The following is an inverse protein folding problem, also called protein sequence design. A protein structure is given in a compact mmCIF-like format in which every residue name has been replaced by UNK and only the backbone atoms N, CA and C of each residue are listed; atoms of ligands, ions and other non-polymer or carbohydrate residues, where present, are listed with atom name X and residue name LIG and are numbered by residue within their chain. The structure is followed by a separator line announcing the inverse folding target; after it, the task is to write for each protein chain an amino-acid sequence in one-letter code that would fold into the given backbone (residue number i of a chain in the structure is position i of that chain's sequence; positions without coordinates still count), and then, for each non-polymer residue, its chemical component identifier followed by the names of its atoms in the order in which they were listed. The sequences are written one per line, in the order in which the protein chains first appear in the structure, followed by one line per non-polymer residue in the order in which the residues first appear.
data_IF_672146951132
#
_entry.id   IF_672146951132
#
_cell.length_a   1.000
_cell.length_b   1.000
_cell.length_c   1.000
_cell.angle_alpha   90.00
_cell.angle_beta   90.00
_cell.angle_gamma   90.00
#
_symmetry.space_group_name_H-M   'P 1'
#
loop_
_entity.id
_entity.type
_entity.pdbx_description
1 polymer ?
#
# COMPACT_ATOMS: atom_id res chain seq x y z
N UNK A 1 16.23 0.06 -20.05
CA UNK A 1 17.96 1.04 -20.34
C UNK A 1 18.04 2.35 -20.29
N UNK A 2 18.75 2.98 -20.10
CA UNK A 2 19.14 4.17 -19.57
C UNK A 2 18.39 5.25 -20.45
N UNK A 3 17.97 5.08 -21.80
CA UNK A 3 17.02 6.05 -22.55
C UNK A 3 15.79 5.99 -21.96
N UNK A 4 15.13 4.96 -21.37
CA UNK A 4 13.64 4.42 -20.92
C UNK A 4 14.21 4.71 -18.96
N UNK A 5 14.47 4.95 -18.51
CA UNK A 5 15.14 6.05 -17.43
C UNK A 5 14.66 7.74 -17.54
N UNK A 6 15.92 7.97 -18.20
CA UNK A 6 15.30 9.14 -18.27
C UNK A 6 14.14 9.95 -19.22
N UNK A 7 13.71 9.49 -19.82
CA UNK A 7 12.09 9.29 -20.68
C UNK A 7 11.49 9.18 -19.40
N UNK A 8 11.33 8.51 -18.69
CA UNK A 8 10.44 7.88 -17.07
C UNK A 8 10.52 9.80 -16.05
N UNK A 9 12.22 9.94 -16.14
CA UNK A 9 12.65 10.95 -15.14
C UNK A 9 11.57 12.06 -16.07
N UNK A 10 11.66 12.58 -17.24
CA UNK A 10 11.27 13.71 -18.31
C UNK A 10 9.94 13.97 -17.90
N UNK A 11 9.13 12.64 -18.03
CA UNK A 11 7.82 12.31 -17.87
C UNK A 11 7.49 12.89 -16.52
N UNK A 12 7.73 12.28 -15.45
CA UNK A 12 7.57 12.68 -13.68
C UNK A 12 7.76 13.67 -13.89
N UNK A 13 8.95 14.36 -14.26
CA UNK A 13 9.08 16.17 -14.09
C UNK A 13 8.28 16.73 -14.44
N UNK A 14 7.53 16.66 -15.42
CA UNK A 14 6.58 17.24 -16.61
C UNK A 14 4.81 17.30 -15.66
N UNK A 15 4.89 15.69 -14.54
CA UNK A 15 3.79 15.58 -13.97
C UNK A 15 3.69 16.34 -12.98
N UNK A 16 4.85 16.71 -12.36
CA UNK A 16 5.58 17.43 -10.71
C UNK A 16 5.04 18.93 -11.01
N UNK A 17 6.23 19.27 -12.00
CA UNK A 17 5.36 21.07 -12.68
C UNK A 17 3.93 21.22 -12.79
N UNK A 18 3.24 20.37 -13.62
CA UNK A 18 2.06 20.29 -13.85
C UNK A 18 1.17 20.54 -12.41
N UNK A 19 1.29 19.95 -11.59
CA UNK A 19 0.76 19.63 -10.27
C UNK A 19 0.94 20.94 -9.69
N UNK A 20 2.53 21.79 -9.70
CA UNK A 20 2.56 22.79 -9.12
C UNK A 20 2.04 23.85 -9.70
N UNK A 21 1.58 24.39 -10.80
CA UNK A 21 1.26 24.70 -11.50
C UNK A 21 -0.40 25.06 -11.04
N UNK A 22 -1.10 23.55 -11.06
CA UNK A 22 -2.10 23.24 -10.26
C UNK A 22 -2.43 23.89 -9.22
N UNK A 23 -1.89 24.18 -7.90
CA UNK A 23 -1.17 24.71 -6.81
C UNK A 23 -1.41 23.27 -5.53
N UNK A 24 -1.48 22.30 -6.52
CA UNK A 24 -1.00 21.23 -5.53
C UNK A 24 -0.28 20.44 -4.71
N UNK A 25 1.28 20.64 -5.50
CA UNK A 25 2.18 20.55 -4.81
C UNK A 25 3.29 21.73 -5.27
N UNK A 26 3.81 22.07 -3.81
CA UNK A 26 4.93 23.27 -3.33
C UNK A 26 6.26 23.52 -4.62
N UNK A 27 5.87 24.79 -4.52
CA UNK A 27 6.69 25.24 -5.42
C UNK A 27 8.11 24.90 -5.22
N UNK A 28 8.83 24.39 -4.63
CA UNK A 28 10.50 24.25 -4.47
C UNK A 28 10.48 22.85 -4.22
N UNK A 29 9.49 21.79 -4.52
CA UNK A 29 9.12 20.37 -4.63
C UNK A 29 10.40 19.85 -5.61
N UNK A 30 9.88 20.42 -6.98
CA UNK A 30 10.78 20.31 -7.86
C UNK A 30 12.44 20.30 -8.05
N UNK A 31 13.03 21.06 -6.84
CA UNK A 31 14.23 21.78 -7.17
C UNK A 31 14.99 20.32 -5.95
N UNK A 32 13.79 20.16 -5.29
CA UNK A 32 14.50 18.79 -4.08
C UNK A 32 14.21 17.09 -4.68
N UNK A 33 13.63 17.19 -5.37
CA UNK A 33 12.74 15.68 -5.87
C UNK A 33 14.10 15.36 -6.65
N UNK A 34 14.53 13.84 -6.54
CA UNK A 34 15.60 13.13 -6.78
C UNK A 34 14.63 12.37 -8.18
N UNK A 35 15.55 12.08 -9.18
CA UNK A 35 15.30 11.71 -10.39
C UNK A 35 13.89 10.22 -10.40
N UNK A 36 14.56 9.25 -8.97
CA UNK A 36 13.69 8.47 -8.81
C UNK A 36 12.27 8.75 -8.15
N UNK A 37 12.02 10.25 -7.72
CA UNK A 37 10.70 10.40 -7.01
C UNK A 37 10.26 10.74 -8.59
N UNK A 38 10.78 11.23 -9.42
CA UNK A 38 9.93 11.85 -10.57
C UNK A 38 9.36 10.45 -11.49
N UNK A 39 10.08 9.38 -11.56
CA UNK A 39 9.82 8.16 -12.10
C UNK A 39 9.18 7.18 -11.30
N UNK A 40 8.45 7.81 -10.08
CA UNK A 40 7.84 7.00 -9.54
C UNK A 40 6.19 7.86 -9.77
N UNK A 41 6.28 8.92 -10.07
CA UNK A 41 5.25 9.66 -10.36
C UNK A 41 4.78 9.01 -11.91
N UNK A 42 5.51 9.45 -12.56
CA UNK A 42 5.27 9.01 -13.59
C UNK A 42 4.89 7.46 -14.10
N UNK A 43 4.99 6.02 -13.64
CA UNK A 43 4.78 5.06 -13.68
C UNK A 43 3.39 4.98 -12.62
N UNK A 44 3.04 5.63 -11.65
CA UNK A 44 2.21 5.57 -11.05
C UNK A 44 1.14 6.09 -12.04
N UNK A 45 1.21 7.12 -13.08
CA UNK A 45 0.32 7.40 -13.71
C UNK A 45 0.06 6.57 -14.77
N UNK A 46 1.34 5.55 -15.35
CA UNK A 46 0.51 4.60 -16.02
C UNK A 46 0.41 3.36 -15.56
N UNK A 47 0.17 2.94 -14.78
CA UNK A 47 0.03 1.69 -14.12
C UNK A 47 -1.19 1.54 -12.49
N UNK A 48 -1.46 0.89 -12.75
CA UNK A 48 -2.86 0.75 -11.49
C UNK A 48 -1.86 0.10 -10.12
N UNK A 49 -0.86 -0.12 -10.57
CA UNK A 49 -0.29 -0.48 -8.93
C UNK A 49 1.45 -0.09 -9.62
N UNK A 50 1.96 0.15 -7.86
CA UNK A 50 4.10 0.87 -8.20
C UNK A 50 4.09 -0.10 -6.83
N UNK A 51 5.20 -0.57 -6.74
CA UNK A 51 6.06 -1.00 -5.40
C UNK A 51 7.63 -0.13 -5.01
N UNK A 52 7.35 0.42 -4.59
CA UNK A 52 8.74 1.74 -4.65
C UNK A 52 9.42 0.90 -3.27
N UNK A 53 10.75 0.59 -3.85
CA UNK A 53 11.24 -0.59 -3.33
C UNK A 53 12.94 -0.15 -3.16
N UNK A 54 13.03 1.04 -2.61
CA UNK A 54 13.94 1.96 -1.95
C UNK A 54 14.30 2.06 -0.49
N UNK A 55 16.15 2.23 0.07
CA UNK A 55 16.34 2.06 1.43
C UNK A 55 15.75 3.12 2.06
N UNK A 56 16.04 3.02 3.38
CA UNK A 56 15.58 3.84 4.29
C UNK A 56 16.38 5.00 4.21
N UNK A 57 15.71 6.28 4.21
CA UNK A 57 16.20 7.27 4.30
C UNK A 57 15.99 7.65 2.50
N UNK A 58 15.85 7.03 1.35
CA UNK A 58 15.57 7.10 0.21
C UNK A 58 14.62 8.02 -0.35
N UNK A 59 13.90 8.84 0.38
CA UNK A 59 12.46 9.50 0.04
C UNK A 59 11.58 9.02 -0.26
N UNK A 60 11.15 7.32 0.11
CA UNK A 60 9.78 6.61 -0.30
C UNK A 60 8.93 7.76 -0.19
N UNK A 61 8.55 8.08 0.69
CA UNK A 61 7.25 8.83 0.96
C UNK A 61 6.79 10.25 0.46
N UNK A 62 7.89 10.79 0.12
CA UNK A 62 7.86 12.06 -1.12
C UNK A 62 7.56 11.39 -2.64
N UNK A 63 8.01 10.28 -2.89
CA UNK A 63 7.91 9.83 -4.26
C UNK A 63 6.45 9.04 -4.46
N UNK A 64 5.81 8.45 -3.41
CA UNK A 64 4.97 7.66 -3.01
C UNK A 64 3.65 9.11 -3.01
N UNK A 65 3.68 9.98 -2.30
CA UNK A 65 2.94 11.10 -2.16
C UNK A 65 3.09 11.98 -3.78
N UNK A 66 4.04 11.92 -4.58
CA UNK A 66 3.64 12.49 -5.49
C UNK A 66 3.09 11.38 -6.88
N UNK A 67 3.38 10.19 -6.65
CA UNK A 67 2.45 9.15 -7.27
C UNK A 67 1.14 9.05 -7.33
N UNK A 68 0.97 9.46 -5.88
CA UNK A 68 -0.48 8.95 -5.65
C UNK A 68 -1.32 10.44 -6.37
N UNK A 69 -0.40 11.52 -6.24
CA UNK A 69 -1.17 12.90 -6.92
C UNK A 69 -1.36 12.97 -8.28
N UNK A 70 -1.13 11.93 -9.36
CA UNK A 70 -1.04 11.67 -10.60
C UNK A 70 -2.78 11.04 -10.75
N UNK A 71 -3.13 10.73 -9.88
CA UNK A 71 -5.12 9.70 -9.49
C UNK A 71 -5.80 11.75 -9.01
N UNK A 72 -6.77 11.44 -9.48
CA UNK A 72 -7.78 12.23 -8.87
C UNK A 72 -8.45 11.33 -7.55
N UNK A 73 -9.27 12.26 -6.62
CA UNK A 73 -10.16 11.91 -5.83
C UNK A 73 -9.45 11.42 -4.47
N UNK A 74 -9.86 10.62 -3.08
CA UNK A 74 -9.36 10.92 -2.11
C UNK A 74 -8.20 9.67 -2.36
N UNK A 75 -7.10 10.26 -1.03
CA UNK A 75 -6.35 9.30 -1.31
C UNK A 75 -6.53 8.69 0.60
N UNK A 76 -5.78 6.66 0.85
CA UNK A 76 -5.95 6.61 1.96
C UNK A 76 -4.40 6.03 2.18
N UNK A 77 -3.91 6.75 3.16
CA UNK A 77 -2.58 6.23 3.64
C UNK A 77 -2.83 5.03 4.52
N UNK A 78 -2.25 4.00 4.18
CA UNK A 78 -2.26 2.74 6.10
C UNK A 78 -0.58 2.70 5.99
N UNK A 79 -0.21 3.26 7.15
CA UNK A 79 1.47 3.42 7.77
C UNK A 79 1.45 2.67 9.02
N UNK A 80 2.64 2.15 9.53
CA UNK A 80 2.53 1.78 10.93
C UNK A 80 2.40 3.06 11.92
N UNK A 81 1.51 2.68 12.92
CA UNK A 81 1.43 3.78 13.85
C UNK A 81 2.12 4.64 14.16
N UNK A 82 3.31 4.45 14.24
CA UNK A 82 4.72 5.86 14.81
C UNK A 82 4.86 6.80 13.55
N UNK A 83 4.33 6.17 12.16
CA UNK A 83 5.19 6.44 10.85
C UNK A 83 3.57 7.95 10.76
N UNK A 84 2.75 7.76 11.50
CA UNK A 84 1.65 8.91 11.00
C UNK A 84 1.51 10.55 11.08
N UNK A 85 3.09 10.69 11.99
CA UNK A 85 2.94 12.10 12.22
C UNK A 85 4.63 12.25 10.97
N UNK A 86 5.14 11.53 10.93
CA UNK A 86 6.06 11.65 9.52
C UNK A 86 5.15 11.96 8.10
N UNK A 87 3.99 11.10 8.25
CA UNK A 87 3.56 11.41 6.68
C UNK A 87 2.88 12.80 6.99
N UNK A 88 1.69 13.34 8.14
CA UNK A 88 1.58 14.07 8.10
C UNK A 88 2.39 15.12 7.81
N UNK A 89 3.55 15.67 8.58
CA UNK A 89 4.49 16.47 8.18
C UNK A 89 4.43 16.66 6.95
N UNK A 90 5.37 15.34 6.26
CA UNK A 90 5.85 15.49 4.55
C UNK A 90 4.50 16.09 3.55
N UNK A 91 3.09 15.54 4.04
CA UNK A 91 2.30 16.00 3.26
C UNK A 91 1.76 17.27 3.24
N UNK A 92 1.89 18.12 4.54
CA UNK A 92 2.28 20.00 4.39
C UNK A 92 3.38 20.07 4.02
N UNK A 93 4.31 19.67 4.40
CA UNK A 93 5.93 19.69 3.82
C UNK A 93 5.86 20.25 2.05
N UNK A 94 5.27 19.35 1.44
CA UNK A 94 5.74 19.05 -0.07
C UNK A 94 4.05 19.40 -1.05
N UNK A 95 2.91 19.66 -0.07
CA UNK A 95 2.05 20.00 -0.98
C UNK A 95 0.59 20.67 -0.37
N UNK A 96 -0.39 21.36 -0.95
CA UNK A 96 -1.49 22.15 -0.26
C UNK A 96 -2.45 21.53 0.60
N UNK A 97 -2.62 19.93 -0.11
CA UNK A 97 -3.59 19.35 0.84
C UNK A 97 -3.38 19.05 2.39
N UNK A 98 -4.25 19.45 2.86
CA UNK A 98 -4.82 19.14 4.64
C UNK A 98 -4.89 17.88 4.83
N UNK A 99 -4.20 16.94 5.64
CA UNK A 99 -3.81 15.67 5.78
C UNK A 99 -4.98 15.46 6.98
N UNK A 100 -6.18 14.23 7.19
CA UNK A 100 -6.65 13.91 7.89
C UNK A 100 -5.92 12.74 8.53
N UNK A 101 -5.58 12.90 10.27
CA UNK A 101 -5.45 11.34 10.72
C UNK A 101 -6.42 10.97 11.61
N UNK A 102 -6.52 9.76 10.95
CA UNK A 102 -7.86 8.99 11.61
C UNK A 102 -7.25 8.04 13.19
N UNK A 103 -8.12 8.74 14.27
CA UNK A 103 -7.50 8.11 15.50
C UNK A 103 -8.37 7.37 15.95
N UNK A 104 -7.75 6.30 17.24
CA UNK A 104 -8.74 5.70 17.67
C UNK A 104 -10.12 7.08 18.99
N UNK A 105 -11.08 6.76 19.14
CA UNK A 105 -11.83 6.93 19.69
C UNK A 105 -11.41 7.23 21.06
N UNK A 106 -10.48 6.87 21.84
CA UNK A 106 -10.28 6.85 22.84
C UNK A 106 -9.06 8.46 22.65
N UNK A 107 -8.44 8.45 21.68
CA UNK A 107 -7.56 9.48 21.45
C UNK A 107 -7.81 10.64 21.27
N UNK A 108 -9.86 10.68 20.64
CA UNK A 108 -10.00 12.02 19.96
C UNK A 108 -9.88 12.88 21.27
N UNK A 109 -10.06 14.25 21.00
CA UNK A 109 -10.31 15.37 21.63
C UNK A 109 -11.32 16.31 21.45
N UNK A 110 -11.79 17.09 22.72
CA UNK A 110 -13.38 17.49 22.35
C UNK A 110 -13.51 18.72 20.84
N UNK A 111 -11.76 18.65 20.74
CA UNK A 111 -11.45 19.98 19.52
C UNK A 111 -10.96 19.41 18.22
N UNK A 112 -11.14 17.79 18.76
CA UNK A 112 -10.51 17.74 16.34
C UNK A 112 -12.11 17.31 16.11
N UNK A 113 -11.79 17.11 14.73
CA UNK A 113 -13.15 17.12 13.71
C UNK A 113 -12.86 16.46 13.68
N UNK A 114 -14.13 15.21 13.73
CA UNK A 114 -14.50 13.84 13.05
C UNK A 114 -14.08 14.22 11.41
N UNK A 115 -14.49 12.64 10.99
CA UNK A 115 -13.93 12.41 9.68
C UNK A 115 -15.41 13.14 8.68
N UNK A 116 -15.98 13.02 9.29
CA UNK A 116 -17.71 13.44 8.76
C UNK A 116 -17.05 15.04 8.14
N UNK A 117 -17.09 15.15 9.30
CA UNK A 117 -16.96 17.02 9.28
C UNK A 117 -15.62 17.36 8.22
N UNK A 118 -14.34 16.83 8.60
CA UNK A 118 -13.16 16.93 7.50
C UNK A 118 -13.75 16.68 5.80
N UNK A 119 -14.39 14.99 5.62
CA UNK A 119 -15.09 15.06 4.20
C UNK A 119 -15.60 16.28 3.77
N UNK A 120 -17.02 16.99 4.36
CA UNK A 120 -17.75 17.80 4.40
C UNK A 120 -16.65 19.13 3.85
N UNK A 121 -15.73 19.36 5.03
CA UNK A 121 -14.86 20.49 4.83
C UNK A 121 -14.28 20.48 3.30
N UNK A 122 -13.59 19.41 2.49
CA UNK A 122 -12.95 18.98 1.45
C UNK A 122 -13.77 19.23 0.65
N UNK A 123 -15.45 18.74 0.43
CA UNK A 123 -15.96 18.90 -0.32
C UNK A 123 -16.48 20.35 -0.53
N UNK A 124 -17.01 21.50 0.11
CA UNK A 124 -16.88 22.82 0.50
C UNK A 124 -15.65 23.77 -0.09
N UNK A 125 -14.57 22.99 0.41
CA UNK A 125 -13.39 23.86 -0.22
C UNK A 125 -12.52 22.88 -1.28
N UNK A 126 -13.74 22.41 -2.44
CA UNK A 126 -13.34 21.40 -3.27
C UNK A 126 -11.84 20.99 -3.37
N UNK A 127 -11.38 20.57 -2.17
CA UNK A 127 -10.07 19.95 -1.82
C UNK A 127 -9.81 18.64 -1.79
N UNK A 128 -8.59 17.84 -2.34
CA UNK A 128 -8.83 16.54 -2.26
C UNK A 128 -8.17 15.91 -0.67
N UNK A 129 -9.69 14.84 -0.10
CA UNK A 129 -9.22 14.26 0.80
C UNK A 129 -7.92 13.86 0.72
N UNK A 130 -6.78 13.26 1.98
CA UNK A 130 -6.06 12.79 2.01
C UNK A 130 -6.22 12.14 3.94
N UNK A 131 -6.54 11.15 3.76
CA UNK A 131 -6.45 10.33 5.43
C UNK A 131 -5.33 9.67 5.31
N UNK A 132 -5.02 9.69 6.67
CA UNK A 132 -3.87 8.59 7.21
C UNK A 132 -3.81 8.16 8.47
N UNK A 133 -4.29 6.41 8.45
CA UNK A 133 -4.52 5.57 9.31
C UNK A 133 -3.08 4.61 9.86
N UNK A 134 -3.15 4.34 10.97
CA UNK A 134 -2.41 3.23 11.50
C UNK A 134 -3.43 1.79 10.90
N UNK A 135 -2.02 1.60 10.52
CA UNK A 135 -2.23 -0.13 10.01
C UNK A 135 -2.86 -0.91 11.02
N UNK A 136 -2.47 -0.80 13.05
CA UNK A 136 -2.87 -1.44 13.82
C UNK A 136 -4.20 -1.37 14.09
N UNK A 137 -4.57 0.06 13.78
CA UNK A 137 -5.86 0.27 14.32
C UNK A 137 -7.30 0.24 13.11
N UNK A 138 -6.45 0.31 11.84
CA UNK A 138 -7.38 -0.13 10.40
C UNK A 138 -8.40 -1.13 10.75
N UNK A 139 -8.62 -2.48 11.43
CA UNK A 139 -9.80 -3.15 11.79
C UNK A 139 -10.82 -2.64 12.47
N UNK A 140 -10.28 -1.49 12.88
CA UNK A 140 -11.45 -1.22 14.16
C UNK A 140 -12.15 0.37 13.64
N UNK A 141 -11.60 0.45 11.99
CA UNK A 141 -11.60 1.89 11.49
C UNK A 141 -12.20 1.34 9.92
N UNK A 142 -12.38 0.29 9.92
CA UNK A 142 -12.96 0.04 8.21
C UNK A 142 -14.09 0.29 7.39
N UNK A 143 -14.55 0.84 8.38
CA UNK A 143 -16.20 1.35 8.00
C UNK A 143 -16.19 2.89 7.71
N UNK A 144 -14.92 3.99 8.21
CA UNK A 144 -14.46 4.67 8.22
C UNK A 144 -13.38 5.01 6.52
N UNK A 145 -12.71 3.59 6.51
CA UNK A 145 -11.95 3.46 5.68
C UNK A 145 -12.66 3.44 4.13
N UNK A 146 -13.95 3.01 4.37
CA UNK A 146 -14.98 2.65 3.25
C UNK A 146 -15.32 4.23 3.11
N UNK A 147 -15.65 4.51 4.32
CA UNK A 147 -16.53 6.15 3.74
C UNK A 147 -15.51 6.90 3.38
N UNK A 148 -14.03 7.12 3.53
CA UNK A 148 -13.00 7.65 2.46
C UNK A 148 -13.42 7.64 0.75
N UNK A 149 -14.24 6.44 0.83
CA UNK A 149 -14.11 5.93 -0.67
C UNK A 149 -13.10 6.31 -1.25
N UNK A 150 -11.58 5.77 -1.05
CA UNK A 150 -10.38 5.93 -1.89
C UNK A 150 -10.45 5.68 -3.36
N UNK A 151 -9.74 6.51 -4.06
CA UNK A 151 -9.03 6.00 -5.48
C UNK A 151 -7.82 5.83 -5.87
N UNK A 152 -6.84 6.05 -4.55
CA UNK A 152 -5.71 5.64 -3.87
C UNK A 152 -4.97 5.16 -2.99
N UNK A 153 -4.71 3.82 -2.53
CA UNK A 153 -4.18 3.20 -1.62
C UNK A 153 -2.62 3.09 -1.17
N UNK A 154 -2.26 4.26 -0.21
CA UNK A 154 -0.41 3.62 0.18
C UNK A 154 -0.70 3.08 1.20
N UNK A 155 0.09 1.85 0.97
CA UNK A 155 0.71 1.20 2.13
C UNK A 155 2.40 1.02 2.05
N UNK A 156 2.36 2.01 3.42
CA UNK A 156 3.82 1.71 3.52
C UNK A 156 4.14 0.86 4.77
N UNK A 157 5.73 0.47 4.23
CA UNK A 157 6.15 -0.62 5.08
C UNK A 157 5.40 -1.77 4.70
N UNK A 158 5.32 -2.19 3.09
CA UNK A 158 4.45 -2.87 3.19
C UNK A 158 4.47 -4.28 2.73
N UNK A 159 6.41 -4.94 3.79
CA UNK A 159 6.34 -6.04 3.83
C UNK A 159 6.23 -6.40 5.19
N UNK A 160 5.18 -5.41 5.91
CA UNK A 160 4.66 -5.64 7.55
C UNK A 160 3.74 -6.36 7.53
N UNK A 161 2.43 -5.59 6.21
CA UNK A 161 1.39 -6.08 5.91
C UNK A 161 0.98 -7.52 5.39
N UNK A 162 1.94 -8.27 5.11
CA UNK A 162 1.73 -9.36 4.39
C UNK A 162 1.38 -10.74 5.69
N UNK A 163 0.63 -11.38 5.31
CA UNK A 163 0.01 -12.46 5.90
C UNK A 163 0.20 -13.69 4.73
N UNK A 164 0.98 -14.87 5.49
CA UNK A 164 1.05 -16.20 4.89
C UNK A 164 -0.68 -16.80 4.94
N UNK A 165 -1.14 -16.77 3.91
CA UNK A 165 -1.54 -17.81 3.05
C UNK A 165 -2.98 -18.14 4.13
N UNK A 166 -3.53 -17.45 4.37
CA UNK A 166 -4.76 -17.63 5.28
C UNK A 166 -5.97 -17.25 4.64
N UNK A 167 -6.29 -16.66 3.53
CA UNK A 167 -7.10 -16.33 2.79
C UNK A 167 -8.27 -17.49 2.26
N UNK A 168 -9.11 -17.64 2.48
CA UNK A 168 -10.18 -18.38 1.69
C UNK A 168 -10.81 -16.99 0.75
N UNK A 169 -10.57 -17.05 -0.83
CA UNK A 169 -11.58 -16.20 -1.45
C UNK A 169 -12.76 -17.45 -1.34
N UNK A 170 -14.23 -16.58 -1.17
CA UNK A 170 -15.30 -16.70 -1.52
C UNK A 170 -16.27 -16.25 -2.55
N UNK A 171 -16.05 -16.77 -3.69
CA UNK A 171 -16.96 -15.67 -4.78
C UNK A 171 -18.39 -15.88 -4.30
N UNK A 172 -18.96 -15.14 -4.32
CA UNK A 172 -20.34 -14.68 -3.60
C UNK A 172 -21.38 -14.52 -4.75
N UNK A 173 -22.76 -14.62 -4.82
CA UNK A 173 -23.55 -15.10 -5.47
C UNK A 173 -23.59 -14.27 -6.89
N UNK A 174 -23.54 -12.52 -6.36
CA UNK A 174 -23.34 -11.49 -7.25
C UNK A 174 -21.94 -11.71 -8.14
N UNK A 175 -21.16 -12.19 -7.68
CA UNK A 175 -19.54 -12.41 -8.32
C UNK A 175 -18.99 -11.76 -8.19
N UNK A 176 -19.11 -11.02 -6.81
CA UNK A 176 -18.20 -10.49 -5.95
C UNK A 176 -16.89 -11.46 -5.15
N UNK A 177 -15.53 -11.24 -5.02
CA UNK A 177 -15.06 -12.12 -4.31
C UNK A 177 -14.88 -11.28 -3.13
N UNK A 178 -15.73 -12.19 -1.77
CA UNK A 178 -14.96 -12.14 -0.72
C UNK A 178 -13.74 -12.63 -0.23
N UNK A 179 -13.53 -12.50 0.95
CA UNK A 179 -12.12 -13.07 1.81
C UNK A 179 -12.51 -13.19 2.86
N UNK A 180 -12.21 -14.55 3.18
CA UNK A 180 -12.61 -14.93 4.82
C UNK A 180 -11.31 -15.25 5.25
N UNK A 181 -10.95 -14.90 6.36
CA UNK A 181 -9.94 -15.34 6.89
C UNK A 181 -9.91 -16.63 7.34
N UNK A 182 -9.25 -17.60 7.05
CA UNK A 182 -9.28 -19.17 7.46
C UNK A 182 -9.27 -18.90 9.22
N UNK A 183 -10.21 -19.51 9.67
CA UNK A 183 -9.96 -19.79 11.05
C UNK A 183 -8.75 -20.89 11.57
N UNK A 184 -7.98 -20.21 12.04
CA UNK A 184 -6.88 -21.53 12.73
C UNK A 184 -8.03 -22.31 13.74
N UNK A 185 -7.88 -23.48 13.82
CA UNK A 185 -8.17 -24.08 15.42
C UNK A 185 -7.19 -23.28 16.20
N UNK A 186 -7.74 -22.82 17.03
CA UNK A 186 -7.58 -22.51 18.36
C UNK A 186 -6.74 -23.35 19.08
N UNK A 187 -5.37 -23.45 18.73
CA UNK A 187 -4.52 -23.94 20.30
C UNK A 187 -4.84 -23.07 21.18
N UNK A 188 -5.46 -22.58 22.30
CA UNK A 188 -5.89 -21.72 23.48
C UNK A 188 -4.54 -21.05 24.02
N UNK A 189 -3.96 -20.72 23.47
CA UNK A 189 -2.37 -19.77 24.00
C UNK A 189 -2.33 -18.67 22.86
N UNK A 190 -2.68 -16.97 23.36
CA UNK A 190 -1.74 -16.14 22.33
C UNK A 190 -2.98 -15.30 21.96
N UNK A 191 -3.14 -14.27 22.92
CA UNK A 191 -4.06 -13.37 22.06
C UNK A 191 -3.23 -12.25 20.76
N UNK A 192 -2.16 -12.28 21.29
CA UNK A 192 -1.46 -11.60 20.21
C UNK A 192 -1.77 -12.13 18.48
N UNK A 193 -1.67 -13.55 18.47
CA UNK A 193 -2.14 -14.27 17.05
C UNK A 193 -3.37 -13.32 16.11
N UNK A 194 -3.92 -13.25 17.29
CA UNK A 194 -5.64 -12.44 16.59
C UNK A 194 -5.59 -11.28 16.22
N UNK A 195 -4.98 -10.49 16.94
CA UNK A 195 -4.49 -8.91 16.53
C UNK A 195 -3.89 -9.06 14.88
N UNK A 196 -2.96 -9.85 15.34
CA UNK A 196 -2.14 -9.88 13.22
C UNK A 196 -2.85 -10.69 12.18
N UNK A 197 -3.93 -11.53 12.49
CA UNK A 197 -4.70 -11.93 11.69
C UNK A 197 -5.44 -10.85 11.18
N UNK A 198 -6.27 -10.10 12.07
CA UNK A 198 -7.16 -9.01 12.34
C UNK A 198 -6.92 -8.21 11.03
N UNK A 199 -5.74 -7.40 11.98
CA UNK A 199 -5.21 -6.38 10.70
C UNK A 199 -4.74 -7.20 9.27
N UNK A 200 -4.21 -8.23 8.97
CA UNK A 200 -3.67 -8.71 7.89
C UNK A 200 -5.08 -8.36 6.62
N UNK A 201 -6.31 -8.93 7.65
CA UNK A 201 -7.58 -8.80 6.95
C UNK A 201 -7.95 -7.33 6.90
N UNK A 202 -8.16 -6.81 7.31
CA UNK A 202 -8.29 -5.09 6.95
C UNK A 202 -7.83 -4.71 5.98
N UNK A 203 -6.26 -4.70 6.27
CA UNK A 203 -5.69 -4.17 4.92
C UNK A 203 -5.86 -4.99 3.45
N UNK A 204 -5.75 -6.23 3.36
CA UNK A 204 -6.67 -6.90 2.29
C UNK A 204 -7.82 -5.96 1.63
N UNK A 205 -8.79 -5.76 2.74
CA UNK A 205 -9.79 -5.57 2.52
C UNK A 205 -9.68 -4.14 1.47
N UNK A 206 -8.86 -3.52 2.58
CA UNK A 206 -8.89 -2.01 1.87
C UNK A 206 -7.91 -1.82 0.27
N UNK A 207 -7.23 -2.85 0.34
CA UNK A 207 -6.35 -3.12 -1.29
C UNK A 207 -7.42 -3.53 -1.90
N UNK A 208 -8.61 -4.06 -1.57
CA UNK A 208 -10.17 -3.99 -3.05
C UNK A 208 -11.16 -3.29 -2.66
N UNK A 209 -10.79 -1.91 -1.93
CA UNK A 209 -12.00 -1.09 -2.26
C UNK A 209 -12.13 -1.13 -3.91
N UNK A 210 -13.84 -0.83 -3.98
CA UNK A 210 -14.02 -0.75 -5.44
C UNK A 210 -13.51 0.32 -6.37
N UNK A 211 -13.62 1.62 -5.77
CA UNK A 211 -13.33 3.01 -6.29
C UNK A 211 -11.44 3.07 -6.52
N UNK A 212 -10.41 2.12 -6.46
CA UNK A 212 -8.83 1.85 -6.01
C UNK A 212 -8.60 2.10 -7.58
N UNK A 213 -8.24 2.96 -7.79
CA UNK A 213 -7.60 3.21 -9.40
C UNK A 213 -6.08 2.69 -9.59
N UNK A 214 -5.30 2.96 -7.96
CA UNK A 214 -4.04 3.06 -7.97
C UNK A 214 -3.72 2.62 -6.32
N UNK A 215 -2.37 1.70 -6.69
CA UNK A 215 -1.96 1.03 -5.06
C UNK A 215 -0.55 1.34 -5.54
N UNK A 216 -0.59 2.34 -3.65
CA UNK A 216 1.02 2.18 -4.22
C UNK A 216 1.61 1.46 -3.06
N UNK A 217 2.63 0.37 -3.10
CA UNK A 217 3.62 -0.31 -1.68
C UNK A 217 4.80 0.35 -1.68
N UNK A 218 5.23 0.66 -0.34
CA UNK A 218 6.61 1.20 -0.64
C UNK A 218 7.55 0.42 0.93
N UNK A 219 8.68 -0.04 0.89
CA UNK A 219 9.02 -1.22 1.70
C UNK A 219 10.58 -1.14 1.13
N UNK A 220 11.34 -0.99 2.49
CA UNK A 220 13.46 -0.97 2.34
C UNK A 220 13.16 -2.41 1.51
N UNK A 221 12.57 -3.19 2.66
CA UNK A 221 13.32 -5.01 2.45
C UNK A 221 12.13 -5.94 1.80
N UNK A 222 12.02 -6.10 0.76
CA UNK A 222 10.59 -6.51 0.44
C UNK A 222 10.96 -8.04 0.31
N UNK A 223 12.32 -8.95 0.69
CA UNK A 223 12.37 -9.48 0.82
C UNK A 223 13.29 -9.75 2.27
N UNK A 224 12.50 -9.68 3.44
CA UNK A 224 12.97 -9.40 4.53
C UNK A 224 13.36 -10.41 5.38
N UNK A 225 13.42 -12.01 4.77
CA UNK A 225 14.51 -13.14 5.07
C UNK A 225 15.35 -13.71 3.87
N UNK A 226 15.42 -12.75 2.68
CA UNK A 226 16.03 -12.73 1.79
C UNK A 226 14.98 -13.80 0.74
N UNK A 227 13.98 -14.07 1.12
CA UNK A 227 13.43 -15.81 0.77
C UNK A 227 12.01 -15.12 0.11
N UNK A 228 11.41 -16.10 -1.07
CA UNK A 228 10.27 -15.47 -1.81
C UNK A 228 9.04 -15.32 -1.39
N UNK A 229 8.82 -16.37 -0.10
CA UNK A 229 7.30 -16.89 0.74
C UNK A 229 6.74 -15.83 1.01
N UNK A 230 7.39 -14.29 1.71
CA UNK A 230 6.83 -13.47 1.88
C UNK A 230 6.32 -12.09 0.64
N UNK A 231 6.86 -12.59 -0.36
CA UNK A 231 6.64 -11.48 -1.40
C UNK A 231 5.19 -11.57 -1.99
N UNK A 232 4.37 -13.03 -1.92
CA UNK A 232 3.48 -13.15 -2.09
C UNK A 232 2.69 -12.18 -1.99
N UNK A 233 2.25 -12.29 -0.82
CA UNK A 233 1.17 -11.34 -0.32
C UNK A 233 1.28 -10.34 -0.57
N UNK A 234 2.77 -9.50 -0.37
CA UNK A 234 2.91 -7.94 -0.96
C UNK A 234 2.42 -7.94 -2.68
N UNK A 235 2.67 -8.75 -3.16
CA UNK A 235 2.08 -8.45 -4.67
C UNK A 235 0.59 -8.81 -4.79
N UNK A 236 0.07 -9.46 -4.12
CA UNK A 236 -1.46 -9.52 -4.13
C UNK A 236 -2.16 -8.42 -3.65
N UNK A 237 -1.45 -7.58 -2.79
CA UNK A 237 -1.83 -6.51 -1.92
C UNK A 237 -2.06 -5.55 -3.33
N UNK A 238 -1.08 -5.35 -4.06
CA UNK A 238 -0.78 -4.29 -4.83
C UNK A 238 -1.37 -4.23 -6.33
N UNK A 239 -1.57 -6.24 -6.69
CA UNK A 239 -2.53 -6.74 -7.68
C UNK A 239 -3.01 -8.13 -7.82
N UNK A 240 -4.16 -8.03 -6.72
CA UNK A 240 -4.93 -9.58 -6.32
C UNK A 240 -4.58 -10.51 -7.68
N UNK A 241 -4.70 -11.51 -7.26
CA UNK A 241 -3.91 -12.62 -8.14
C UNK A 241 -3.05 -12.33 -8.96
N UNK A 242 -2.14 -11.66 -9.12
CA UNK A 242 -0.96 -11.63 -10.27
C UNK A 242 -0.19 -12.81 -10.10
N UNK A 243 0.23 -13.22 -8.83
CA UNK A 243 0.81 -14.50 -8.64
C UNK A 243 0.05 -15.81 -8.35
N UNK A 244 -1.44 -15.76 -8.64
CA UNK A 244 -2.35 -16.70 -8.14
C UNK A 244 -2.33 -16.44 -6.69
N UNK A 245 -3.91 -16.81 -7.38
CA UNK A 245 -4.67 -16.55 -5.72
C UNK A 245 -4.77 -17.47 -4.65
N UNK A 246 -3.58 -18.54 -4.70
CA UNK A 246 -3.53 -19.62 -3.78
C UNK A 246 -1.57 -19.23 -3.35
N UNK A 247 -1.22 -19.09 -2.19
CA UNK A 247 -0.07 -19.27 -1.59
C UNK A 247 0.62 -20.08 -2.05
N UNK A 248 0.00 -21.36 -1.90
CA UNK A 248 0.85 -22.75 -2.43
C UNK A 248 0.91 -23.39 -3.48
N UNK A 249 0.41 -22.60 -4.34
CA UNK A 249 1.07 -22.69 -5.80
C UNK A 249 2.15 -21.43 -6.15
N UNK A 250 2.03 -20.78 -5.45
CA UNK A 250 3.12 -19.83 -5.53
C UNK A 250 4.73 -20.57 -4.90
N UNK A 251 4.19 -20.82 -3.63
CA UNK A 251 5.13 -21.66 -2.91
C UNK A 251 5.59 -23.06 -3.45
N UNK A 252 4.87 -23.61 -4.31
CA UNK A 252 5.60 -24.52 -4.83
C UNK A 252 6.29 -23.85 -6.03
N UNK A 253 5.98 -22.92 -6.86
CA UNK A 253 6.69 -22.69 -8.11
C UNK A 253 8.07 -21.74 -7.65
N UNK A 254 7.83 -20.64 -6.30
CA UNK A 254 9.51 -19.98 -6.37
C UNK A 254 9.30 -20.38 -4.89
N UNK A 255 9.35 -21.15 -4.17
CA UNK A 255 10.01 -21.55 -2.79
C UNK A 255 10.24 -22.66 -2.38
N UNK A 256 10.56 -23.58 -3.97
CA UNK A 256 10.72 -24.92 -3.64
C UNK A 256 10.06 -25.66 -2.80
N UNK A 257 8.59 -25.11 -2.47
CA UNK A 257 8.01 -25.55 -1.15
C UNK A 257 7.68 -27.12 -1.59
N UNK A 258 7.55 -28.17 -0.20
CA UNK A 258 7.63 -29.36 0.17
C UNK A 258 6.51 -29.67 0.88
N UNK A 259 5.71 -30.59 0.95
CA UNK A 259 5.30 -31.25 2.48
C UNK A 259 6.01 -31.59 3.06
N UNK A 260 5.58 -30.55 4.51
CA UNK A 260 6.06 -31.13 5.49
C UNK A 260 6.10 -32.06 6.09
N UNK A 261 7.14 -32.93 6.79
CA UNK A 261 6.65 -34.04 7.76
C UNK A 261 6.06 -33.36 9.51
N UNK A 262 5.82 -32.33 9.60
CA UNK A 262 5.05 -31.78 10.58
C UNK A 262 3.51 -31.10 10.62
N UNK A 263 3.45 -31.72 9.03
CA UNK A 263 2.14 -31.16 8.10
C UNK A 263 2.49 -29.43 7.72
N UNK A 264 1.47 -29.43 6.78
CA UNK A 264 1.93 -28.05 5.78
C UNK A 264 2.66 -28.20 4.72
N UNK A 265 3.15 -27.02 4.69
CA UNK A 265 4.61 -26.69 3.41
C UNK A 265 5.98 -26.33 3.71
N UNK A 266 6.60 -26.76 4.00
CA UNK A 266 7.74 -26.50 4.05
C UNK A 266 8.18 -25.68 2.94
N UNK A 267 8.34 -24.02 2.79
CA UNK A 267 8.20 -22.77 2.22
C UNK A 267 9.58 -22.12 2.23
N UNK A 268 10.79 -22.67 2.96
CA UNK A 268 11.44 -21.85 3.16
C UNK A 268 12.93 -21.68 2.28
N UNK A 269 12.91 -22.55 0.84
CA UNK A 269 14.05 -22.49 0.12
C UNK A 269 13.12 -21.50 -1.25
N UNK A 270 13.76 -21.49 -2.42
CA UNK A 270 13.85 -21.11 -3.59
C UNK A 270 14.21 -21.43 -5.16
N UNK A 271 13.13 -21.34 -5.97
CA UNK A 271 13.02 -22.05 -6.86
C UNK A 271 12.46 -20.86 -8.21
N UNK A 272 12.66 -20.70 -9.38
CA UNK A 272 12.38 -19.96 -10.69
C UNK A 272 12.96 -18.91 -10.28
N UNK A 273 14.04 -18.53 -9.69
CA UNK A 273 14.24 -16.90 -9.09
C UNK A 273 14.01 -15.48 -9.90
N UNK A 274 15.29 -15.80 -11.21
CA UNK A 274 14.99 -15.29 -12.58
C UNK A 274 13.27 -15.02 -13.41
N UNK A 275 12.41 -15.78 -13.37
CA UNK A 275 11.32 -15.82 -13.78
C UNK A 275 10.98 -14.89 -12.62
N UNK A 276 10.82 -15.29 -11.30
CA UNK A 276 10.03 -14.33 -9.89
C UNK A 276 10.71 -12.67 -10.03
N UNK A 277 11.93 -12.92 -10.31
CA UNK A 277 12.62 -11.08 -10.84
C UNK A 277 12.62 -10.66 -12.10
N UNK A 278 11.82 -10.99 -13.27
CA UNK A 278 11.70 -11.03 -14.37
C UNK A 278 10.36 -10.43 -14.33
N UNK A 279 9.16 -10.91 -13.84
CA UNK A 279 7.99 -10.58 -13.01
C UNK A 279 7.58 -9.36 -11.93
N UNK A 280 8.76 -9.32 -10.81
CA UNK A 280 8.73 -8.46 -10.50
C UNK A 280 8.84 -7.05 -10.84
N UNK A 281 10.16 -7.04 -12.13
CA UNK A 281 10.13 -5.87 -12.55
C UNK A 281 9.43 -4.67 -13.26
N UNK A 282 8.26 -5.47 -13.10
CA UNK A 282 6.34 -5.26 -13.40
C UNK A 282 6.06 -4.61 -12.31
N UNK A 283 6.57 -4.57 -11.34
CA UNK A 283 5.86 -3.74 -9.89
C UNK A 283 7.29 -3.10 -9.59
N UNK A 284 8.46 -3.35 -9.22
CA UNK A 284 9.15 -2.63 -8.61
C UNK A 284 9.50 -1.52 -9.58
N UNK A 285 10.05 -0.38 -9.01
CA UNK A 285 10.72 0.39 -9.05
C UNK A 285 11.71 0.80 -8.53
N UNK A 286 12.95 0.50 -9.06
CA UNK A 286 14.30 0.55 -8.29
C UNK A 286 15.40 1.48 -8.77
#
# INVERSE_FOLDING_TARGET
SVENRRHLEAVGRSLVTDMVTQGIVLPHVPDIATPYQFMAAAWADRRPWVMNVWPCGGGKTLGSLLGALTRRGPILVVCPAKARHVWWSQVQEYTTLKPYRLKPQSDMRKKDITLDEYLGECRIENRRPLVVIGAESLPDHMDEARKVDPTVLILDELHTHGSKSRWKAIQEADGTVSFEARKTRASGRDSSRVDRNTRAVAIMEASRLPNLSLRIGMTATPLDDGRPRRLWSQLDLLLPGAFSFSYSKFAKRYCAARPSQWGGLDDKGSSNIEELRARCALFTHE
#
